data_IF_691480876364
#
_entry.id   IF_691480876364
#
_cell.length_a   1.000
_cell.length_b   1.000
_cell.length_c   1.000
_cell.angle_alpha   90.00
_cell.angle_beta   90.00
_cell.angle_gamma   90.00
#
_symmetry.space_group_name_H-M   'P 1'
#
loop_
_entity.id
_entity.type
_entity.pdbx_description
1 polymer ?
#
# COMPACT_ATOMS: atom_id res chain seq x y z
N UNK A 1 20.15 83.64 17.89
CA UNK A 1 20.02 82.28 19.13
C UNK A 1 20.38 80.80 17.94
N UNK A 2 21.62 80.15 18.79
CA UNK A 2 21.26 79.01 19.41
C UNK A 2 20.86 77.72 17.76
N UNK A 3 21.53 76.89 17.49
CA UNK A 3 23.04 76.16 17.50
C UNK A 3 23.20 75.16 16.69
N UNK A 4 24.16 74.53 16.49
CA UNK A 4 24.82 73.75 15.54
C UNK A 4 24.15 72.19 16.19
N UNK A 5 23.99 70.91 15.82
CA UNK A 5 24.65 69.69 15.81
C UNK A 5 24.28 68.13 14.80
N UNK A 6 25.34 67.75 14.54
CA UNK A 6 24.92 66.39 13.87
C UNK A 6 23.66 64.83 14.66
N UNK A 7 23.80 64.02 14.33
CA UNK A 7 23.82 62.92 14.46
C UNK A 7 23.02 61.91 13.29
N UNK A 8 24.20 60.89 12.90
CA UNK A 8 23.61 59.72 11.42
C UNK A 8 22.94 58.96 12.61
N UNK A 9 21.86 57.81 11.90
CA UNK A 9 22.06 56.40 12.38
C UNK A 9 20.64 55.75 11.06
N UNK A 10 22.08 55.04 10.27
CA UNK A 10 21.56 54.22 9.83
C UNK A 10 20.17 52.91 10.70
N UNK A 11 19.64 52.46 9.79
CA UNK A 11 18.30 51.04 10.24
C UNK A 11 18.39 50.23 9.47
N UNK A 12 19.78 49.20 9.47
CA UNK A 12 19.40 48.01 8.65
C UNK A 12 18.06 47.38 8.68
N UNK A 13 16.85 46.63 7.52
CA UNK A 13 16.01 46.12 7.38
C UNK A 13 16.29 45.01 6.90
N UNK A 14 17.01 44.18 7.85
CA UNK A 14 17.47 42.72 7.94
C UNK A 14 16.83 41.64 7.51
N UNK A 15 16.97 41.30 6.29
CA UNK A 15 16.18 40.51 5.37
C UNK A 15 16.09 38.95 6.36
N UNK A 16 15.11 38.46 7.26
CA UNK A 16 15.24 37.36 8.08
C UNK A 16 14.57 36.33 7.09
N UNK A 17 14.65 35.66 6.07
CA UNK A 17 14.01 35.21 5.28
C UNK A 17 14.65 33.58 5.82
N UNK A 18 13.72 32.97 6.84
CA UNK A 18 13.73 31.75 7.65
C UNK A 18 13.36 30.71 6.64
N UNK A 19 15.00 30.09 6.42
CA UNK A 19 15.31 29.05 5.52
C UNK A 19 14.57 27.90 6.21
N UNK A 20 13.91 27.48 5.99
CA UNK A 20 13.01 26.19 6.59
C UNK A 20 13.36 25.30 5.99
N UNK A 21 14.61 24.74 6.10
CA UNK A 21 15.01 23.43 5.68
C UNK A 21 13.86 22.19 5.64
N UNK A 22 13.13 22.11 5.09
CA UNK A 22 12.39 20.88 4.66
C UNK A 22 12.86 19.82 5.47
N UNK A 23 12.40 19.30 6.07
CA UNK A 23 13.27 18.14 7.22
C UNK A 23 13.20 16.72 6.05
N UNK A 24 13.53 15.87 5.76
CA UNK A 24 13.05 15.26 4.48
C UNK A 24 12.36 14.13 5.95
N UNK A 25 11.04 14.05 4.61
CA UNK A 25 10.23 12.92 5.12
C UNK A 25 10.56 12.04 5.42
N UNK A 26 11.45 10.85 6.22
CA UNK A 26 11.76 9.91 6.12
C UNK A 26 10.13 8.90 5.71
N UNK A 27 10.78 7.68 5.01
CA UNK A 27 10.25 6.78 4.21
C UNK A 27 9.42 6.31 5.64
N UNK A 28 8.33 6.38 5.77
CA UNK A 28 7.39 5.74 6.43
C UNK A 28 6.78 4.22 6.20
N UNK A 29 7.06 2.90 6.85
CA UNK A 29 7.01 1.96 6.66
C UNK A 29 4.96 1.83 6.10
N UNK A 30 5.05 1.63 4.90
CA UNK A 30 3.52 1.24 4.26
C UNK A 30 2.74 0.87 4.61
N UNK A 31 3.30 -0.26 5.86
CA UNK A 31 1.59 -1.03 6.34
C UNK A 31 1.32 0.04 7.54
N UNK A 32 1.68 0.84 8.62
CA UNK A 32 1.40 1.47 9.32
C UNK A 32 1.12 3.07 8.91
N UNK A 33 1.11 3.40 7.36
CA UNK A 33 0.41 4.32 7.04
C UNK A 33 -1.20 4.16 7.13
N UNK A 34 -2.06 5.49 7.68
CA UNK A 34 -3.40 5.21 7.72
C UNK A 34 -4.04 5.06 6.61
N UNK A 35 -4.07 5.58 5.84
CA UNK A 35 -4.96 5.25 4.72
C UNK A 35 -4.43 4.07 3.40
N UNK A 36 -3.27 3.24 4.10
CA UNK A 36 -2.90 2.07 3.45
C UNK A 36 -3.01 1.09 4.35
N UNK A 37 -3.64 1.12 6.20
CA UNK A 37 -4.76 0.24 6.77
C UNK A 37 -6.00 0.62 6.37
N UNK A 38 -6.54 1.93 6.07
CA UNK A 38 -7.75 1.79 5.60
C UNK A 38 -8.50 0.87 3.97
N UNK A 39 -7.32 1.13 3.44
CA UNK A 39 -7.28 0.67 2.18
C UNK A 39 -6.82 -0.86 1.95
N UNK A 40 -6.51 -1.71 3.22
CA UNK A 40 -6.57 -2.76 3.46
C UNK A 40 -7.46 -3.54 3.69
N UNK A 41 -8.81 -2.56 3.88
CA UNK A 41 -10.15 -3.62 4.40
C UNK A 41 -10.52 -3.81 2.92
N UNK A 42 -10.99 -5.21 2.53
CA UNK A 42 -11.03 -5.48 1.27
C UNK A 42 -12.35 -4.92 0.56
N UNK A 43 -13.31 -4.95 1.23
CA UNK A 43 -14.48 -3.70 0.82
C UNK A 43 -14.16 -2.08 0.05
N UNK A 44 -13.21 -2.03 1.00
CA UNK A 44 -13.30 -0.89 1.09
C UNK A 44 -12.05 -0.33 -0.16
N UNK A 45 -11.28 -1.47 -0.33
CA UNK A 45 -10.29 -1.55 -1.68
C UNK A 45 -10.19 -0.72 -2.46
N UNK A 46 -11.36 -1.39 -3.62
CA UNK A 46 -11.84 -0.83 -4.74
C UNK A 46 -12.26 0.88 -5.00
N UNK A 47 -13.22 1.60 -3.77
CA UNK A 47 -13.19 2.66 -3.47
C UNK A 47 -11.67 3.22 -3.27
N UNK A 48 -11.05 2.97 -2.60
CA UNK A 48 -9.61 3.82 -2.86
C UNK A 48 -8.80 3.58 -3.82
N UNK A 49 -9.66 2.97 -4.74
CA UNK A 49 -8.38 2.76 -6.36
C UNK A 49 -7.62 1.52 -6.27
N UNK A 50 -8.09 0.49 -5.45
CA UNK A 50 -7.18 -0.22 -5.38
C UNK A 50 -7.52 -1.60 -6.40
N UNK A 51 -7.36 -3.29 -6.41
CA UNK A 51 -7.36 -4.20 -6.33
C UNK A 51 -7.40 -5.39 -5.95
N UNK A 52 -7.62 -5.52 -4.53
CA UNK A 52 -7.58 -6.26 -3.74
C UNK A 52 -8.34 -7.48 -3.98
N UNK A 53 -9.52 -6.98 -4.47
CA UNK A 53 -10.72 -7.99 -4.58
C UNK A 53 -10.57 -8.88 -5.61
N UNK A 54 -10.12 -8.50 -6.83
CA UNK A 54 -9.39 -9.22 -7.62
C UNK A 54 -8.99 -10.54 -7.44
N UNK A 55 -8.25 -10.41 -6.42
CA UNK A 55 -7.42 -11.82 -5.55
C UNK A 55 -8.21 -12.73 -4.34
N UNK A 56 -9.12 -12.07 -4.03
CA UNK A 56 -9.92 -12.71 -3.08
C UNK A 56 -11.19 -13.79 -4.47
N UNK A 57 -11.05 -15.14 -3.99
CA UNK A 57 -12.57 -15.42 -4.71
C UNK A 57 -13.80 -15.48 -3.63
N UNK A 58 -14.05 -15.25 -4.57
CA UNK A 58 -16.01 -14.88 -4.51
C UNK A 58 -16.47 -14.12 -4.48
N UNK A 59 -15.17 -12.57 -3.76
CA UNK A 59 -15.32 -11.21 -3.96
C UNK A 59 -15.37 -10.76 -5.80
N UNK A 60 -16.17 -9.80 -5.34
CA UNK A 60 -16.42 -8.59 -6.66
C UNK A 60 -15.19 -8.12 -7.41
N UNK A 61 -14.40 -8.48 -8.53
CA UNK A 61 -13.19 -7.85 -8.74
C UNK A 61 -13.73 -6.39 -9.43
N UNK A 62 -12.53 -5.17 -9.27
CA UNK A 62 -13.16 -4.01 -9.30
C UNK A 62 -13.98 -3.63 -10.97
N UNK A 63 -14.37 -2.72 -11.37
CA UNK A 63 -15.08 -2.28 -12.74
C UNK A 63 -13.87 -2.46 -13.80
N UNK A 64 -14.25 -3.27 -14.85
CA UNK A 64 -13.86 -3.33 -15.91
C UNK A 64 -12.65 -4.45 -15.92
N UNK A 65 -12.30 -5.24 -14.81
CA UNK A 65 -11.21 -6.32 -14.42
C UNK A 65 -12.07 -7.65 -14.29
N UNK A 66 -11.09 -8.41 -14.22
CA UNK A 66 -11.28 -9.93 -14.26
C UNK A 66 -10.67 -10.67 -13.24
N UNK A 67 -11.11 -11.59 -12.23
CA UNK A 67 -10.44 -12.84 -11.64
C UNK A 67 -9.27 -13.60 -12.61
N UNK A 68 -9.73 -13.70 -13.83
CA UNK A 68 -8.92 -14.61 -14.97
C UNK A 68 -7.39 -14.34 -14.97
N UNK A 69 -6.71 -15.69 -15.05
CA UNK A 69 -5.26 -15.51 -14.84
C UNK A 69 -4.74 -15.10 -13.13
N UNK A 70 -5.68 -15.18 -12.59
CA UNK A 70 -4.84 -14.48 -11.48
C UNK A 70 -4.73 -15.56 -10.22
N UNK A 71 -3.74 -15.42 -8.69
CA UNK A 71 -3.86 -16.07 -8.58
C UNK A 71 -4.89 -15.44 -6.64
N UNK A 72 -5.82 -16.39 -6.59
CA UNK A 72 -6.43 -15.95 -5.36
C UNK A 72 -6.59 -16.74 -4.00
N UNK A 73 -6.84 -15.67 -3.39
CA UNK A 73 -6.78 -16.55 -1.56
C UNK A 73 -8.35 -17.23 -1.68
N UNK A 74 -8.40 -18.28 -1.43
CA UNK A 74 -9.47 -19.28 -1.04
C UNK A 74 -10.68 -18.79 -0.40
N UNK A 75 -10.52 -17.31 0.24
CA UNK A 75 -11.51 -17.05 0.74
C UNK A 75 -11.29 -15.57 1.55
N UNK A 76 -12.36 -14.45 2.03
CA UNK A 76 -11.84 -13.14 2.72
C UNK A 76 -11.29 -13.33 3.61
N UNK A 77 -11.04 -14.58 4.71
CA UNK A 77 -10.66 -14.34 5.85
C UNK A 77 -9.51 -14.81 6.09
N UNK A 78 -8.78 -15.11 4.87
CA UNK A 78 -6.97 -16.28 4.44
C UNK A 78 -6.61 -14.89 3.74
N UNK A 79 -7.22 -13.95 2.92
CA UNK A 79 -6.73 -12.41 2.97
C UNK A 79 -6.40 -11.67 4.01
N UNK A 80 -7.56 -11.64 5.25
CA UNK A 80 -7.79 -10.92 6.41
C UNK A 80 -6.26 -11.56 7.10
N UNK A 81 -6.12 -12.50 7.38
CA UNK A 81 -5.05 -13.47 7.82
C UNK A 81 -3.85 -12.85 7.74
N UNK A 82 -3.49 -13.02 6.28
CA UNK A 82 -2.55 -12.39 5.40
C UNK A 82 -2.06 -11.01 5.82
N UNK A 83 -2.81 -10.17 5.52
CA UNK A 83 -2.25 -8.55 6.33
C UNK A 83 -2.87 -8.28 7.70
N UNK A 84 -2.91 -9.33 8.47
CA UNK A 84 -3.18 -9.47 9.88
C UNK A 84 -1.48 -9.40 10.11
N UNK A 85 -1.00 -10.40 9.32
CA UNK A 85 0.33 -10.76 9.90
C UNK A 85 1.54 -10.21 9.15
N UNK A 86 1.26 -9.34 8.07
CA UNK A 86 2.19 -8.79 7.67
C UNK A 86 2.57 -7.26 8.85
N UNK A 87 1.75 -6.85 9.60
CA UNK A 87 2.04 -5.94 10.69
C UNK A 87 3.14 -6.60 11.24
N UNK A 88 3.41 -7.49 11.76
CA UNK A 88 4.76 -8.10 12.38
C UNK A 88 6.02 -8.70 11.66
N UNK A 89 5.71 -8.28 10.11
CA UNK A 89 7.57 -9.00 9.49
C UNK A 89 8.08 -7.74 10.06
N UNK A 90 9.66 -8.31 10.19
CA UNK A 90 10.38 -7.64 11.03
C UNK A 90 11.01 -6.44 10.10
N UNK A 91 11.50 -7.22 8.48
CA UNK A 91 11.35 -5.81 7.48
C UNK A 91 10.75 -5.84 6.48
N UNK A 92 9.66 -4.33 7.03
CA UNK A 92 8.65 -4.15 5.85
C UNK A 92 8.30 -3.22 5.11
N UNK A 93 8.41 -3.23 3.90
CA UNK A 93 8.91 -2.22 2.86
C UNK A 93 8.29 -0.77 3.16
N UNK A 94 9.03 -0.01 2.87
CA UNK A 94 8.63 1.25 3.50
C UNK A 94 8.27 2.59 2.14
N UNK A 95 7.33 3.36 2.52
CA UNK A 95 6.42 4.21 1.36
C UNK A 95 7.32 5.66 1.53
N UNK A 96 7.63 6.11 0.28
CA UNK A 96 7.92 7.27 0.23
C UNK A 96 7.28 8.71 -0.28
N UNK A 97 7.93 9.25 -0.79
CA UNK A 97 7.06 10.93 -0.66
C UNK A 97 6.61 10.09 -2.37
N UNK A 98 6.59 9.72 -3.35
CA UNK A 98 6.15 9.27 -4.33
C UNK A 98 6.06 7.67 -4.81
N UNK A 99 5.34 6.79 -5.61
CA UNK A 99 5.41 5.79 -6.23
C UNK A 99 4.85 5.12 -6.25
N UNK A 100 5.66 3.68 -6.43
CA UNK A 100 5.40 2.22 -5.65
C UNK A 100 5.92 1.76 -4.58
N UNK A 101 5.47 0.39 -3.80
CA UNK A 101 7.14 -0.55 -2.94
C UNK A 101 5.48 -1.55 -2.98
N UNK A 102 6.47 -2.63 -2.65
CA UNK A 102 6.46 -4.25 -3.32
C UNK A 102 7.44 -5.23 -2.64
N UNK A 103 6.62 -5.69 -1.92
CA UNK A 103 7.21 -6.79 -1.26
C UNK A 103 6.38 -8.22 -1.55
N UNK A 104 7.49 -9.74 -1.30
CA UNK A 104 6.83 -10.79 -1.03
C UNK A 104 7.23 -11.62 0.04
N UNK A 105 6.37 -12.00 0.86
CA UNK A 105 7.07 -12.50 2.03
C UNK A 105 6.76 -14.02 2.00
N UNK A 106 7.57 -14.86 2.74
CA UNK A 106 6.62 -16.39 2.52
C UNK A 106 5.93 -16.59 4.07
N UNK A 107 5.63 -17.17 3.81
CA UNK A 107 4.38 -17.88 4.82
C UNK A 107 4.75 -18.16 6.23
N UNK A 108 6.60 -18.99 6.09
CA UNK A 108 7.16 -18.50 7.08
C UNK A 108 7.50 -17.51 7.95
N UNK A 109 7.88 -15.97 7.16
CA UNK A 109 8.41 -14.92 7.67
C UNK A 109 6.85 -14.07 7.92
N UNK A 110 5.83 -14.83 7.41
CA UNK A 110 4.04 -14.17 8.04
C UNK A 110 3.99 -15.13 9.09
N UNK A 111 4.38 -15.87 9.94
CA UNK A 111 3.87 -17.23 11.08
C UNK A 111 2.38 -17.71 10.35
N UNK A 112 2.62 -17.72 9.45
CA UNK A 112 1.44 -18.47 8.81
C UNK A 112 2.30 -20.12 8.38
N UNK A 113 0.93 -20.65 8.65
CA UNK A 113 1.35 -22.39 8.18
C UNK A 113 0.59 -22.73 6.54
N UNK A 114 -0.07 -23.57 6.39
CA UNK A 114 -0.53 -23.81 4.86
C UNK A 114 -1.29 -22.66 4.04
N UNK A 115 -1.07 -21.98 3.21
CA UNK A 115 -2.18 -21.51 2.86
C UNK A 115 -2.35 -21.80 1.11
N UNK A 116 -4.21 -22.45 1.39
CA UNK A 116 -4.14 -22.57 0.03
C UNK A 116 -4.83 -21.56 -0.63
N UNK A 117 -4.79 -21.88 -1.96
CA UNK A 117 -4.96 -20.53 -2.96
C UNK A 117 -5.80 -21.15 -4.17
N UNK A 118 -6.27 -20.41 -4.90
CA UNK A 118 -6.59 -20.58 -6.72
C UNK A 118 -6.09 -20.11 -7.27
N UNK A 119 -5.66 -20.59 -8.82
CA UNK A 119 -5.18 -20.36 -9.85
C UNK A 119 -6.38 -19.96 -10.66
N UNK A 120 -7.10 -19.09 -10.82
CA UNK A 120 -8.30 -18.78 -12.17
C UNK A 120 -7.90 -19.01 -13.22
N UNK A 121 -8.74 -20.17 -14.33
CA UNK A 121 -8.96 -20.41 -15.09
C UNK A 121 -9.84 -19.68 -16.30
N UNK A 122 -11.24 -19.58 -15.28
CA UNK A 122 -12.35 -19.07 -16.37
C UNK A 122 -12.91 -18.21 -15.39
N UNK A 123 -13.95 -16.75 -15.31
CA UNK A 123 -14.73 -16.30 -14.74
C UNK A 123 -16.04 -16.32 -15.47
N UNK A 124 -17.57 -15.60 -14.49
CA UNK A 124 -18.45 -15.09 -15.13
C UNK A 124 -18.37 -14.28 -15.66
N UNK A 125 -19.61 -13.47 -16.24
CA UNK A 125 -19.31 -12.44 -17.13
C UNK A 125 -19.57 -11.10 -16.51
N UNK A 126 -19.50 -11.27 -14.82
CA UNK A 126 -19.07 -9.98 -13.72
C UNK A 126 -17.32 -10.18 -13.57
N UNK A 127 -16.57 -10.74 -14.63
CA UNK A 127 -15.24 -11.61 -13.99
C UNK A 127 -15.27 -11.98 -12.93
N UNK A 128 -16.06 -12.42 -12.32
CA UNK A 128 -15.80 -13.41 -10.61
C UNK A 128 -15.09 -14.86 -11.12
N UNK A 129 -14.06 -15.51 -10.40
CA UNK A 129 -13.51 -16.87 -10.92
C UNK A 129 -14.68 -17.85 -10.69
N UNK A 130 -14.74 -19.09 -11.74
CA UNK A 130 -15.96 -20.17 -11.88
C UNK A 130 -15.25 -20.71 -12.22
N UNK A 131 -13.60 -21.04 -12.63
CA UNK A 131 -13.28 -22.61 -12.82
C UNK A 131 -11.84 -22.27 -12.14
N UNK A 132 -11.01 -23.17 -11.58
CA UNK A 132 -9.89 -22.95 -10.91
C UNK A 132 -9.07 -23.81 -11.12
N UNK A 133 -7.72 -24.34 -10.88
CA UNK A 133 -6.67 -25.10 -10.11
C UNK A 133 -6.48 -24.59 -8.24
N UNK A 134 -6.15 -25.45 -8.08
CA UNK A 134 -5.72 -25.55 -6.55
C UNK A 134 -4.32 -25.23 -6.50
N UNK A 135 -3.95 -24.74 -5.35
CA UNK A 135 -2.68 -25.00 -5.22
C UNK A 135 -2.16 -24.75 -3.47
N UNK A 136 -0.91 -24.87 -2.95
CA UNK A 136 -0.67 -24.31 -2.11
C UNK A 136 0.32 -23.20 -1.97
N UNK A 137 0.00 -22.17 -1.15
CA UNK A 137 0.78 -20.56 -1.81
C UNK A 137 2.00 -21.06 -0.77
N UNK A 138 3.18 -20.34 -1.00
CA UNK A 138 4.76 -20.09 -1.03
C UNK A 138 5.19 -19.22 0.09
N UNK A 139 4.64 -17.95 -0.24
CA UNK A 139 4.75 -16.56 -0.09
C UNK A 139 3.49 -15.66 -0.62
N UNK A 140 3.28 -14.61 -0.11
CA UNK A 140 1.92 -13.36 -0.50
C UNK A 140 3.18 -12.25 -0.71
N UNK A 141 2.31 -11.59 -1.91
CA UNK A 141 3.28 -10.45 -2.16
C UNK A 141 2.32 -9.11 -1.82
N UNK A 142 2.91 -8.38 -1.28
CA UNK A 142 2.12 -7.50 -0.92
C UNK A 142 2.55 -5.96 -1.45
N UNK A 143 1.36 -5.05 -2.78
CA UNK A 143 1.75 -4.02 -3.75
C UNK A 143 0.87 -3.04 -2.98
N UNK A 144 1.78 -1.88 -2.74
CA UNK A 144 1.64 -0.39 -2.68
C UNK A 144 1.66 0.45 -3.79
N UNK A 145 0.59 1.73 -3.94
CA UNK A 145 1.25 2.85 -4.66
C UNK A 145 0.58 3.73 -3.99
N UNK A 146 1.36 5.25 -4.45
CA UNK A 146 0.36 6.65 -4.55
C UNK A 146 -0.88 6.72 -5.51
N UNK A 147 -1.89 6.91 -4.73
CA UNK A 147 -2.90 7.45 -5.60
C UNK A 147 -3.38 8.92 -4.85
N UNK A 148 -3.68 9.82 -5.86
CA UNK A 148 -3.82 10.80 -5.22
C UNK A 148 -3.19 11.52 -4.13
N UNK A 149 -1.96 11.59 -4.14
CA UNK A 149 -1.53 12.07 -2.99
C UNK A 149 -1.43 11.20 -1.83
N UNK A 150 -2.10 10.00 -1.61
CA UNK A 150 -2.45 9.03 -1.07
C UNK A 150 -1.62 7.55 -1.35
N UNK A 151 -1.16 7.08 -0.22
CA UNK A 151 -0.55 5.88 -0.17
C UNK A 151 -1.71 4.65 0.15
N UNK A 152 -1.54 3.71 -0.87
CA UNK A 152 -2.47 2.43 -0.30
C UNK A 152 -2.11 1.14 -0.86
N UNK A 153 -2.91 0.39 -0.26
CA UNK A 153 -2.53 -1.05 -0.26
C UNK A 153 -3.04 -1.37 -1.50
N UNK A 154 -2.62 -1.39 -2.59
CA UNK A 154 -2.58 -1.73 -4.16
C UNK A 154 -3.10 -3.44 -4.01
N UNK A 155 -2.81 -4.25 -4.00
CA UNK A 155 -2.83 -5.71 -4.44
C UNK A 155 -2.13 -6.10 -3.31
N UNK A 156 -3.08 -7.50 -3.14
CA UNK A 156 -2.25 -8.81 -2.36
C UNK A 156 -2.66 -9.84 -3.19
N UNK A 157 -1.49 -10.90 -3.28
CA UNK A 157 -1.95 -11.92 -3.83
C UNK A 157 -1.42 -13.39 -3.19
N UNK A 158 -1.76 -14.61 -3.29
CA UNK A 158 -0.50 -15.25 -2.66
C UNK A 158 -0.12 -16.04 -3.91
N UNK A 159 1.06 -16.40 -3.88
CA UNK A 159 2.09 -16.99 -5.02
C UNK A 159 2.68 -18.30 -4.87
N UNK A 160 2.56 -18.79 -5.74
CA UNK A 160 2.47 -20.35 -5.63
C UNK A 160 4.04 -20.67 -5.23
N UNK A 161 4.44 -21.87 -5.09
CA UNK A 161 5.94 -21.98 -5.91
C UNK A 161 6.69 -21.82 -6.69
N UNK A 162 7.83 -21.17 -7.17
CA UNK A 162 8.86 -21.03 -8.21
C UNK A 162 9.51 -22.46 -7.92
#
# INVERSE_FOLDING_TARGET
MKFLSLCAAALFLSLLSCLTIPSPTLAATCRDITTVKNSAVATANTAAGGHVTQHIYGMQPPPGTSQVDKTLFEAQGKYDSAWRQYKYVTNPVNCGASGQAQQSVSLQNLGMGNLGAYSCQKADIKGKCITWDSYMANSVFFGFIQKNGKWILNTVFPEPQT
#
